data_IF_411675788686
#
_entry.id   IF_411675788686
#
_cell.length_a   1.000
_cell.length_b   1.000
_cell.length_c   1.000
_cell.angle_alpha   90.00
_cell.angle_beta   90.00
_cell.angle_gamma   90.00
#
_symmetry.space_group_name_H-M   'P 1'
#
loop_
_entity.id
_entity.type
_entity.pdbx_description
1 polymer ?
#
# COMPACT_ATOMS: atom_id res chain seq x y z
N UNK A 1 -12.36 0.34 2.85
CA UNK A 1 -11.34 -0.10 3.05
C UNK A 1 -11.34 -1.53 3.76
N UNK A 2 -11.92 -1.57 4.47
CA UNK A 2 -11.84 -3.20 5.58
C UNK A 2 -12.08 -4.56 4.41
N UNK A 3 -13.16 -4.17 3.60
CA UNK A 3 -13.58 -4.84 2.50
C UNK A 3 -12.39 -5.07 1.26
N UNK A 4 -12.02 -4.17 0.65
CA UNK A 4 -10.60 -4.77 0.59
C UNK A 4 -9.27 -4.90 0.89
N UNK A 5 -8.63 -4.96 2.40
CA UNK A 5 -8.23 -5.65 3.34
C UNK A 5 -8.53 -7.09 2.91
N UNK A 6 -9.61 -8.03 3.36
CA UNK A 6 -9.93 -8.92 3.92
C UNK A 6 -9.69 -9.45 2.17
N UNK A 7 -10.26 -8.93 1.30
CA UNK A 7 -9.68 -9.74 -0.31
C UNK A 7 -8.43 -9.62 -0.65
N UNK A 8 -7.42 -8.70 0.22
CA UNK A 8 -6.07 -9.03 -0.16
C UNK A 8 -5.45 -9.46 0.41
N UNK A 9 -5.80 -10.46 1.97
CA UNK A 9 -5.82 -11.06 2.73
C UNK A 9 -6.16 -12.42 2.18
N UNK A 10 -6.97 -12.72 1.79
CA UNK A 10 -7.53 -13.88 1.09
C UNK A 10 -7.05 -14.36 -0.26
N UNK A 11 -6.41 -13.27 -0.92
CA UNK A 11 -5.53 -13.44 -2.06
C UNK A 11 -4.14 -13.94 -1.77
N UNK A 12 -3.57 -12.69 -0.68
CA UNK A 12 -1.91 -13.42 -0.30
C UNK A 12 -2.03 -14.83 -0.05
N UNK A 13 -3.21 -15.40 1.18
CA UNK A 13 -3.15 -16.90 1.99
C UNK A 13 -3.63 -17.77 0.74
N UNK A 14 -4.02 -17.14 -0.64
CA UNK A 14 -4.34 -18.25 -1.49
C UNK A 14 -3.44 -18.98 -2.09
N UNK A 15 -3.97 -20.82 -2.85
CA UNK A 15 -2.80 -20.86 -3.68
C UNK A 15 -2.41 -19.94 -4.68
N UNK A 16 -3.13 -18.59 -5.51
CA UNK A 16 -2.24 -17.80 -5.96
C UNK A 16 -1.63 -16.88 -5.77
N UNK A 17 -1.43 -16.67 -4.27
CA UNK A 17 -0.59 -15.88 -3.76
C UNK A 17 0.91 -16.67 -3.19
N UNK A 18 0.73 -17.83 -3.45
CA UNK A 18 2.10 -18.40 -3.03
C UNK A 18 2.43 -18.89 -4.55
N UNK A 19 1.95 -18.77 -5.51
CA UNK A 19 2.31 -18.94 -7.15
C UNK A 19 2.99 -17.48 -7.12
N UNK A 20 2.22 -16.73 -7.03
CA UNK A 20 3.11 -14.68 -6.92
C UNK A 20 4.29 -14.71 -6.28
N UNK A 21 4.44 -15.18 -4.85
CA UNK A 21 5.70 -15.20 -4.14
C UNK A 21 6.74 -16.13 -4.93
N UNK A 22 6.19 -16.91 -5.36
CA UNK A 22 7.13 -17.76 -5.88
C UNK A 22 7.96 -17.39 -7.40
N UNK A 23 7.16 -16.76 -8.22
CA UNK A 23 7.47 -15.43 -9.27
C UNK A 23 8.41 -15.00 -8.88
N UNK A 24 8.22 -13.98 -7.90
CA UNK A 24 8.48 -12.61 -6.78
C UNK A 24 10.14 -13.67 -6.67
N UNK A 25 10.44 -14.58 -6.16
CA UNK A 25 11.38 -15.64 -5.91
C UNK A 25 12.46 -15.86 -6.65
N UNK A 26 11.99 -16.58 -7.90
CA UNK A 26 12.96 -16.80 -9.33
C UNK A 26 11.27 -17.00 -10.44
N UNK A 27 11.25 -15.81 -11.14
CA UNK A 27 10.10 -16.35 -12.23
C UNK A 27 10.84 -17.36 -13.49
N UNK A 28 11.97 -17.58 -13.73
CA UNK A 28 11.92 -18.70 -14.23
C UNK A 28 12.19 -20.33 -14.20
N UNK A 29 12.50 -20.73 -12.81
CA UNK A 29 12.07 -21.48 -12.31
C UNK A 29 10.58 -21.66 -11.78
N UNK A 30 9.64 -20.27 -11.66
CA UNK A 30 8.22 -21.18 -11.77
C UNK A 30 7.60 -21.36 -12.95
N UNK A 31 8.25 -20.94 -14.21
CA UNK A 31 8.09 -21.42 -15.30
C UNK A 31 8.29 -22.62 -15.71
N UNK A 32 9.35 -23.20 -15.30
CA UNK A 32 9.53 -24.74 -15.37
C UNK A 32 8.36 -25.61 -14.51
N UNK A 33 8.46 -25.13 -13.28
CA UNK A 33 7.30 -26.03 -13.01
C UNK A 33 6.03 -25.61 -13.51
N UNK A 34 5.90 -25.11 -14.68
CA UNK A 34 4.56 -25.28 -15.91
C UNK A 34 3.23 -23.91 -15.32
N UNK A 35 4.03 -23.58 -14.57
CA UNK A 35 3.43 -22.20 -14.29
C UNK A 35 3.35 -21.20 -15.41
N UNK A 36 2.56 -20.58 -15.85
CA UNK A 36 2.27 -19.33 -16.76
C UNK A 36 2.46 -17.95 -15.80
N UNK A 37 3.83 -17.60 -15.69
CA UNK A 37 4.08 -16.26 -15.23
C UNK A 37 3.35 -14.46 -15.38
N UNK A 38 2.99 -15.08 -16.84
CA UNK A 38 2.60 -13.86 -17.38
C UNK A 38 0.93 -13.71 -17.10
N UNK A 39 0.77 -14.92 -17.53
CA UNK A 39 -1.01 -14.64 -16.52
C UNK A 39 -1.23 -14.66 -15.48
N UNK A 40 -0.41 -14.96 -14.22
CA UNK A 40 -0.21 -14.64 -13.23
C UNK A 40 -0.12 -13.38 -12.77
N UNK A 41 0.59 -12.53 -13.37
CA UNK A 41 1.28 -11.08 -13.26
C UNK A 41 0.22 -10.67 -13.86
N UNK A 42 -0.71 -10.94 -15.05
CA UNK A 42 -1.52 -9.99 -15.49
C UNK A 42 -2.96 -9.81 -14.33
N UNK A 43 -3.24 -11.32 -13.63
CA UNK A 43 -4.28 -10.99 -12.97
C UNK A 43 -4.01 -10.12 -11.76
N UNK A 44 -2.79 -10.14 -11.26
CA UNK A 44 -2.47 -9.61 -10.27
C UNK A 44 -2.37 -8.22 -10.31
N UNK A 45 -2.19 -7.57 -12.06
CA UNK A 45 -1.61 -5.91 -12.27
C UNK A 45 -3.90 -5.33 -12.41
N UNK A 46 -4.64 -6.71 -12.97
CA UNK A 46 -6.17 -6.34 -13.48
C UNK A 46 -6.63 -6.08 -12.00
N UNK A 47 -6.59 -7.15 -10.70
CA UNK A 47 -7.12 -7.32 -10.20
C UNK A 47 -6.73 -5.92 -9.05
N UNK A 48 -5.07 -5.48 -8.88
CA UNK A 48 -4.75 -4.27 -8.35
C UNK A 48 -5.75 -3.16 -9.22
N UNK A 49 -5.61 -2.82 -10.01
CA UNK A 49 -6.45 -1.79 -11.30
C UNK A 49 -8.17 -1.45 -10.85
N UNK A 50 -8.76 -2.49 -10.48
CA UNK A 50 -9.74 -2.79 -10.22
C UNK A 50 -10.43 -2.38 -8.80
N UNK A 51 -9.53 -2.42 -7.79
CA UNK A 51 -9.63 -2.55 -6.46
C UNK A 51 -8.98 -0.66 -6.39
N UNK A 52 -8.10 -0.28 -7.28
CA UNK A 52 -7.70 1.27 -7.60
C UNK A 52 -9.02 2.22 -8.14
N UNK A 53 -9.70 1.82 -9.18
CA UNK A 53 -10.71 2.23 -9.91
C UNK A 53 -11.86 2.49 -9.07
N UNK A 54 -12.44 1.20 -8.32
CA UNK A 54 -13.47 1.01 -7.03
C UNK A 54 -13.10 2.27 -6.04
N UNK A 55 -11.41 2.03 -5.55
CA UNK A 55 -11.70 3.33 -4.57
C UNK A 55 -11.65 5.04 -4.95
N UNK A 56 -11.03 5.02 -6.60
CA UNK A 56 -11.24 6.55 -7.01
C UNK A 56 -12.76 6.60 -7.40
N UNK A 57 -13.83 6.21 -7.63
CA UNK A 57 -15.27 5.78 -7.84
C UNK A 57 -16.14 6.08 -6.77
N UNK A 58 -15.75 5.42 -5.57
CA UNK A 58 -16.00 5.57 -4.07
C UNK A 58 -15.53 7.26 -3.86
N UNK A 59 -14.54 7.50 -3.85
CA UNK A 59 -13.91 9.27 -3.46
C UNK A 59 -14.32 10.17 -4.53
N UNK A 60 -15.06 9.72 -5.92
CA UNK A 60 -15.84 10.62 -6.36
C UNK A 60 -17.32 10.56 -6.03
N UNK A 61 -17.86 9.57 -5.35
CA UNK A 61 -18.71 9.55 -4.77
C UNK A 61 -19.11 10.50 -3.59
N UNK A 62 -18.28 10.20 -2.42
CA UNK A 62 -18.18 11.25 -1.22
C UNK A 62 -17.83 12.42 -1.36
N UNK A 63 -17.50 12.69 -2.32
CA UNK A 63 -17.05 14.55 -2.44
C UNK A 63 -18.35 14.70 -3.69
N UNK A 64 -19.10 13.99 -4.36
CA UNK A 64 -19.39 14.29 -5.39
C UNK A 64 -18.87 15.57 -6.14
N UNK A 65 -18.06 15.74 -6.44
CA UNK A 65 -17.11 16.31 -7.19
C UNK A 65 -15.95 16.09 -7.55
N UNK A 66 -15.14 15.95 -9.03
CA UNK A 66 -13.66 16.01 -9.20
C UNK A 66 -13.35 16.80 -10.20
N UNK A 67 -12.19 17.43 -9.70
CA UNK A 67 -11.62 18.64 -10.39
C UNK A 67 -10.18 18.25 -11.18
N UNK A 68 -9.85 19.11 -11.77
CA UNK A 68 -8.29 18.85 -12.55
C UNK A 68 -7.44 19.01 -11.47
N UNK A 69 -7.44 19.08 -9.68
CA UNK A 69 -6.90 18.97 -9.41
C UNK A 69 -6.34 17.31 -8.43
N UNK A 70 -6.80 16.33 -9.16
CA UNK A 70 -6.90 15.18 -8.79
C UNK A 70 -5.80 14.90 -9.94
N UNK A 71 -5.21 15.64 -11.18
CA UNK A 71 -4.22 15.37 -11.99
C UNK A 71 -2.89 15.85 -11.60
N UNK A 72 -3.07 16.34 -10.00
CA UNK A 72 -2.19 17.10 -9.14
C UNK A 72 -0.72 15.43 -8.95
N UNK A 73 0.31 15.70 -8.85
CA UNK A 73 1.40 15.06 -8.49
C UNK A 73 0.93 14.77 -7.03
N UNK A 74 0.59 15.31 -6.25
CA UNK A 74 0.81 15.05 -4.38
C UNK A 74 -0.30 13.78 -4.87
N UNK A 75 -1.49 13.56 -5.86
CA UNK A 75 -2.82 12.58 -5.65
C UNK A 75 -1.82 11.11 -5.38
N UNK A 76 -0.89 11.19 -6.58
CA UNK A 76 0.26 9.85 -7.19
C UNK A 76 1.03 9.46 -5.73
N UNK A 77 1.67 10.63 -5.47
CA UNK A 77 2.51 9.93 -4.33
C UNK A 77 2.64 10.26 -3.19
N UNK A 78 1.67 11.01 -2.50
CA UNK A 78 1.44 10.80 -0.88
C UNK A 78 0.42 9.33 -0.78
N UNK A 79 -0.23 9.20 -1.20
CA UNK A 79 -0.43 7.17 -0.64
C UNK A 79 0.53 5.85 -1.17
N UNK A 80 1.36 6.68 -2.39
CA UNK A 80 2.57 5.88 -2.19
C UNK A 80 3.42 5.94 -0.87
N UNK A 81 3.83 6.83 -0.59
CA UNK A 81 4.54 7.47 0.13
C UNK A 81 3.83 6.74 1.67
N UNK A 82 2.71 7.00 1.49
CA UNK A 82 2.17 6.57 3.26
C UNK A 82 2.18 4.78 3.06
N UNK A 83 1.77 3.88 2.40
CA UNK A 83 2.31 2.62 2.28
C UNK A 83 3.51 2.21 2.24
N UNK A 84 4.40 2.88 2.15
CA UNK A 84 5.98 2.08 1.95
C UNK A 84 6.33 2.90 3.61
N UNK A 85 5.76 3.61 4.00
CA UNK A 85 6.11 4.33 5.27
C UNK A 85 5.21 2.81 6.32
N UNK A 86 4.06 2.84 5.98
CA UNK A 86 3.83 0.86 7.15
C UNK A 86 4.47 -0.14 6.82
N UNK A 87 4.85 -0.41 5.24
CA UNK A 87 5.40 -1.45 5.26
C UNK A 87 5.19 -2.31 4.27
N UNK A 88 5.20 -1.93 2.49
CA UNK A 88 4.74 -2.66 1.65
C UNK A 88 4.79 -3.49 1.36
N UNK A 89 6.15 -4.45 2.30
CA UNK A 89 6.07 -5.86 2.30
C UNK A 89 5.16 -6.66 3.35
N UNK A 90 4.41 -6.34 3.90
CA UNK A 90 2.96 -6.45 4.61
C UNK A 90 1.26 -6.31 4.52
N UNK A 91 0.83 -7.13 4.94
CA UNK A 91 -0.51 -6.75 4.55
C UNK A 91 -1.25 -5.79 4.82
N UNK A 92 -0.67 -5.56 6.18
CA UNK A 92 -1.28 -4.80 6.90
C UNK A 92 -0.81 -3.18 7.36
N UNK A 93 0.82 -3.25 6.80
CA UNK A 93 1.53 -2.29 6.22
C UNK A 93 0.69 -0.80 6.09
N UNK A 94 -0.20 -1.03 4.66
CA UNK A 94 -0.69 0.09 3.99
C UNK A 94 -1.82 1.07 5.24
N UNK A 95 -2.82 0.16 6.08
CA UNK A 95 -3.73 0.52 6.83
C UNK A 95 -3.02 1.61 7.71
N UNK A 96 -1.87 0.78 8.86
CA UNK A 96 -1.15 1.56 9.97
C UNK A 96 -0.42 3.11 9.02
N UNK A 97 -0.04 2.56 8.40
CA UNK A 97 0.93 4.01 7.73
C UNK A 97 -0.08 4.97 7.12
N UNK A 98 -1.38 4.74 6.39
CA UNK A 98 -2.42 5.40 6.02
C UNK A 98 -2.98 5.95 7.04
N UNK A 99 -2.97 5.08 8.54
CA UNK A 99 -3.70 6.16 9.59
C UNK A 99 -3.29 6.60 10.23
N UNK A 100 -1.50 6.85 10.24
CA UNK A 100 -0.91 7.27 10.83
C UNK A 100 -0.47 8.93 10.23
N UNK A 101 0.06 8.88 8.92
CA UNK A 101 0.02 9.70 8.36
C UNK A 101 -1.11 10.66 8.11
N UNK A 102 -2.28 10.27 7.92
CA UNK A 102 -3.56 10.56 7.92
C UNK A 102 -4.00 11.66 9.05
N UNK A 103 -3.64 10.87 10.43
CA UNK A 103 -3.78 11.87 11.76
C UNK A 103 -2.55 12.76 11.82
N UNK A 104 -1.26 12.32 11.87
CA UNK A 104 -0.50 13.46 11.37
C UNK A 104 -0.76 14.93 10.56
N UNK A 105 -1.11 14.90 9.09
CA UNK A 105 -1.96 15.39 8.36
C UNK A 105 -2.76 16.47 9.23
N UNK A 106 -3.87 15.80 9.51
CA UNK A 106 -5.54 16.18 9.96
C UNK A 106 -4.92 17.10 11.15
N UNK A 107 -4.45 16.91 12.24
CA UNK A 107 -4.18 17.76 13.39
C UNK A 107 -2.95 18.71 13.02
N UNK A 108 -2.01 18.18 12.12
CA UNK A 108 -1.12 19.61 11.80
C UNK A 108 -1.96 20.76 11.13
N UNK A 109 -2.94 20.52 9.69
CA UNK A 109 -3.72 21.39 9.34
C UNK A 109 -4.20 21.98 10.14
N UNK A 110 -4.55 21.49 11.25
CA UNK A 110 -5.46 22.57 12.09
C UNK A 110 -4.55 23.60 12.90
N UNK A 111 -3.03 23.49 13.10
CA UNK A 111 -2.55 24.02 13.66
C UNK A 111 -1.38 25.39 12.67
N UNK A 112 -1.09 24.65 11.40
CA UNK A 112 -0.26 24.94 10.60
C UNK A 112 -0.92 25.31 9.10
N UNK A 113 -0.78 26.32 8.07
CA UNK A 113 -0.35 26.17 6.85
C UNK A 113 0.55 24.98 6.00
N UNK A 114 1.44 25.30 6.99
CA UNK A 114 2.69 24.25 5.94
C UNK A 114 2.51 23.09 6.65
N UNK A 115 1.38 22.40 6.81
CA UNK A 115 1.39 21.13 7.04
C UNK A 115 2.18 19.75 6.55
N UNK A 116 2.24 20.08 4.92
CA UNK A 116 3.12 19.29 4.23
C UNK A 116 4.74 19.34 5.11
N UNK A 117 5.57 20.35 5.44
CA UNK A 117 6.50 20.41 5.47
C UNK A 117 6.65 19.22 6.76
N UNK A 118 5.39 19.37 7.41
CA UNK A 118 5.99 18.25 9.06
C UNK A 118 5.75 16.79 8.48
N UNK A 119 5.19 16.63 7.69
CA UNK A 119 4.60 15.08 7.06
C UNK A 119 6.08 15.13 6.45
N UNK A 120 6.94 15.62 5.85
CA UNK A 120 7.97 15.72 4.94
C UNK A 120 9.02 15.07 6.03
N UNK A 121 9.44 15.64 7.35
CA UNK A 121 10.29 15.53 8.31
C UNK A 121 9.54 13.99 9.06
N UNK A 122 8.44 14.25 9.23
CA UNK A 122 7.87 12.55 10.09
C UNK A 122 8.15 12.18 8.91
N UNK A 123 8.17 11.72 7.49
CA UNK A 123 8.57 10.72 6.76
C UNK A 123 10.05 10.60 6.52
N UNK A 124 10.70 11.62 6.87
CA UNK A 124 12.28 11.32 6.86
C UNK A 124 12.64 10.25 8.34
N UNK A 125 12.14 10.91 9.32
CA UNK A 125 12.36 10.44 10.57
C UNK A 125 11.83 8.96 10.57
N UNK A 126 10.67 8.44 10.25
CA UNK A 126 10.19 7.37 9.77
C UNK A 126 10.91 6.41 8.69
N UNK A 127 11.44 7.12 7.50
CA UNK A 127 11.99 6.19 6.93
C UNK A 127 14.36 5.90 7.17
N UNK A 128 14.39 6.90 8.30
CA UNK A 128 15.95 6.77 8.69
C UNK A 128 15.83 5.86 9.55
N UNK A 129 14.57 5.67 10.72
CA UNK A 129 14.20 4.79 11.90
C UNK A 129 14.01 3.71 11.57
N UNK A 130 13.01 3.40 10.93
CA UNK A 130 12.27 2.27 10.39
C UNK A 130 12.58 2.06 8.69
N UNK A 131 13.53 1.44 8.17
CA UNK A 131 13.79 1.34 6.75
C UNK A 131 13.27 0.17 6.24
N UNK A 132 12.44 -0.75 7.01
CA UNK A 132 11.15 -1.96 6.40
C UNK A 132 9.97 -1.24 6.67
N UNK A 133 9.71 0.22 6.94
CA UNK A 133 8.16 0.51 7.36
C UNK A 133 8.07 -0.01 8.62
N UNK A 134 6.88 0.49 9.72
CA UNK A 134 6.73 0.46 10.81
C UNK A 134 6.39 -1.14 11.24
N UNK A 135 5.43 -1.74 10.15
CA UNK A 135 5.24 -3.15 10.39
C UNK A 135 6.01 -4.20 10.00
N UNK A 136 7.01 -3.41 8.83
CA UNK A 136 8.08 -4.94 8.93
C UNK A 136 9.29 -4.67 10.02
N UNK A 137 9.34 -3.51 10.93
CA UNK A 137 10.28 -3.16 12.36
C UNK A 137 9.54 -4.39 12.84
N UNK A 138 8.22 -4.14 13.39
CA UNK A 138 7.53 -5.30 13.93
C UNK A 138 7.36 -6.54 13.59
N UNK A 139 7.44 -6.58 12.39
CA UNK A 139 7.44 -8.30 12.13
C UNK A 139 8.85 -8.77 12.05
N UNK A 140 10.07 -8.13 12.46
CA UNK A 140 11.21 -8.89 12.41
C UNK A 140 11.30 -8.52 13.99
N UNK A 141 11.00 -8.24 14.99
CA UNK A 141 11.75 -7.58 16.21
C UNK A 141 10.44 -8.68 17.38
N UNK A 142 8.85 -8.85 16.87
CA UNK A 142 8.18 -9.63 17.07
C UNK A 142 7.25 -10.74 16.87
N UNK A 143 6.84 -10.79 15.44
CA UNK A 143 5.86 -11.22 15.15
C UNK A 143 6.20 -11.68 13.63
N UNK A 144 7.26 -12.61 13.81
CA UNK A 144 7.55 -13.59 12.16
C UNK A 144 6.41 -13.71 11.24
N UNK A 145 5.23 -14.35 11.79
CA UNK A 145 4.35 -14.96 11.25
C UNK A 145 2.94 -14.01 11.03
N UNK A 146 3.21 -12.94 10.75
CA UNK A 146 2.44 -12.12 9.82
C UNK A 146 2.97 -12.18 8.69
N UNK A 147 1.98 -12.33 7.21
CA UNK A 147 2.00 -12.40 6.17
C UNK A 147 2.19 -10.80 5.20
#
# INVERSE_FOLDING_TARGET
FSVVLLITLAIVRSRFGRVLVAIRENEERTKMLGYDTVANKLIAVVASGAICAASGAAYALLFGYVGSNFASIQYSILPLLWVLLGGAATTLGPLIGTLFMYYVTDITSGFTSAYLLIVGVALILLVLFTPKGIMGSIRERWLGWLP
#
